data_IF_465434971592
#
_entry.id   IF_465434971592
#
_cell.length_a   1.000
_cell.length_b   1.000
_cell.length_c   1.000
_cell.angle_alpha   90.00
_cell.angle_beta   90.00
_cell.angle_gamma   90.00
#
_symmetry.space_group_name_H-M   'P 1'
#
loop_
_entity.id
_entity.type
_entity.pdbx_description
1 polymer ?
#
# COMPACT_ATOMS: atom_id res chain seq x y z
N UNK A 1 -17.11 7.78 -19.20
CA UNK A 1 -17.63 7.04 -18.05
C UNK A 1 -18.81 8.26 -17.35
N UNK A 2 -18.78 7.70 -15.71
CA UNK A 2 -19.93 8.98 -15.67
C UNK A 2 -19.46 10.30 -15.39
N UNK A 3 -20.08 11.43 -16.14
CA UNK A 3 -19.85 12.68 -16.48
C UNK A 3 -19.15 13.31 -14.59
N UNK A 4 -19.69 13.26 -13.58
CA UNK A 4 -19.13 13.57 -12.35
C UNK A 4 -17.54 13.10 -11.86
N UNK A 5 -17.12 11.57 -12.68
CA UNK A 5 -16.14 10.95 -12.60
C UNK A 5 -14.67 11.52 -13.47
N UNK A 6 -15.07 11.98 -14.64
CA UNK A 6 -14.17 12.78 -15.40
C UNK A 6 -14.34 14.26 -15.13
N UNK A 7 -14.94 14.68 -14.39
CA UNK A 7 -14.85 15.74 -13.04
C UNK A 7 -14.00 16.23 -12.35
N UNK A 8 -13.86 15.12 -11.75
CA UNK A 8 -13.29 14.67 -10.27
C UNK A 8 -12.17 14.52 -11.25
N UNK A 9 -11.83 14.11 -12.22
CA UNK A 9 -10.21 13.52 -12.66
C UNK A 9 -9.40 14.58 -12.97
N UNK A 10 -10.53 15.66 -13.89
CA UNK A 10 -10.04 17.00 -14.24
C UNK A 10 -9.64 17.75 -13.29
N UNK A 11 -10.27 17.91 -12.49
CA UNK A 11 -10.13 18.91 -11.05
C UNK A 11 -8.45 18.02 -10.83
N UNK A 12 -8.70 16.94 -10.30
CA UNK A 12 -7.13 16.67 -9.73
C UNK A 12 -6.14 16.58 -10.94
N UNK A 13 -6.12 16.54 -11.93
CA UNK A 13 -5.32 16.91 -13.37
C UNK A 13 -4.71 17.98 -13.23
N UNK A 14 -5.64 18.81 -12.90
CA UNK A 14 -5.06 20.72 -12.52
C UNK A 14 -4.97 20.69 -11.09
N UNK A 15 -4.23 20.02 -10.08
CA UNK A 15 -3.76 20.26 -9.03
C UNK A 15 -5.07 20.63 -8.11
N UNK A 16 -5.90 20.14 -7.35
CA UNK A 16 -6.99 20.62 -6.92
C UNK A 16 -7.39 19.15 -6.16
N UNK A 17 -7.71 19.65 -4.91
CA UNK A 17 -7.57 18.91 -3.81
C UNK A 17 -8.46 18.36 -3.12
N UNK A 18 -9.39 17.35 -3.69
CA UNK A 18 -10.80 16.77 -3.25
C UNK A 18 -10.83 15.90 -2.46
N UNK A 19 -11.94 15.43 -1.31
CA UNK A 19 -12.15 14.58 -0.65
C UNK A 19 -13.03 13.30 -1.16
N UNK A 20 -13.34 12.02 -1.95
CA UNK A 20 -14.50 11.13 -2.03
C UNK A 20 -14.37 10.18 -1.17
N UNK A 21 -15.51 10.53 -0.76
CA UNK A 21 -16.34 8.93 -0.20
C UNK A 21 -16.72 7.96 -1.13
N UNK A 22 -16.17 6.95 -1.18
CA UNK A 22 -16.69 5.93 -2.59
C UNK A 22 -17.23 4.26 -2.12
N UNK A 23 -17.87 4.02 -2.89
CA UNK A 23 -18.86 2.86 -2.42
C UNK A 23 -18.68 1.55 -3.66
N UNK A 24 -17.97 0.53 -3.35
CA UNK A 24 -17.47 -0.35 -4.73
C UNK A 24 -17.89 -1.56 -3.81
N UNK A 25 -17.44 -2.63 -4.97
CA UNK A 25 -17.52 -3.91 -5.01
C UNK A 25 -16.08 -4.87 -5.08
N UNK A 26 -15.58 -5.21 -3.75
CA UNK A 26 -13.91 -5.90 -3.85
C UNK A 26 -14.41 -7.01 -4.63
N UNK A 27 -13.28 -7.31 -5.13
CA UNK A 27 -12.91 -8.83 -5.63
C UNK A 27 -11.13 -9.27 -5.38
N UNK A 28 -11.40 -10.05 -4.44
CA UNK A 28 -9.88 -10.82 -4.29
C UNK A 28 -9.87 -11.44 -5.67
N UNK A 29 -8.54 -11.44 -5.75
CA UNK A 29 -7.94 -12.79 -7.00
C UNK A 29 -6.59 -13.52 -6.35
N UNK A 30 -6.25 -14.58 -6.72
CA UNK A 30 -5.24 -15.36 -6.07
C UNK A 30 -5.04 -15.83 -7.88
N UNK A 31 -3.37 -15.11 -7.69
CA UNK A 31 -2.04 -15.45 -9.06
C UNK A 31 -1.81 -17.14 -8.38
N UNK A 32 -1.38 -17.56 -9.89
CA UNK A 32 -0.46 -19.31 -9.59
C UNK A 32 0.44 -19.43 -8.52
N UNK A 33 1.15 -18.11 -8.48
CA UNK A 33 2.46 -18.21 -7.81
C UNK A 33 2.10 -17.74 -5.89
N UNK A 34 0.87 -17.75 -5.66
CA UNK A 34 0.04 -17.64 -4.52
C UNK A 34 0.16 -15.78 -4.03
N UNK A 35 0.22 -14.82 -4.98
CA UNK A 35 -0.20 -13.83 -4.35
C UNK A 35 -1.49 -12.81 -4.50
N UNK A 36 -2.04 -12.47 -3.41
CA UNK A 36 -3.25 -12.03 -3.59
C UNK A 36 -3.91 -10.82 -3.98
N UNK A 37 -4.09 -10.26 -5.13
CA UNK A 37 -4.81 -8.91 -5.57
C UNK A 37 -6.22 -8.99 -5.20
N UNK A 38 -6.23 -7.69 -4.43
CA UNK A 38 -7.77 -7.46 -4.41
C UNK A 38 -7.62 -6.02 -5.06
N UNK A 39 -8.77 -5.72 -5.84
CA UNK A 39 -9.85 -4.93 -6.38
C UNK A 39 -10.43 -4.11 -6.24
N UNK A 40 -11.05 -2.96 -6.21
CA UNK A 40 -12.45 -2.18 -5.76
C UNK A 40 -12.73 -1.52 -6.97
N UNK A 41 -13.52 -2.01 -7.44
CA UNK A 41 -14.89 -1.87 -8.70
C UNK A 41 -15.78 -0.43 -7.84
N UNK A 42 -15.39 0.85 -7.77
CA UNK A 42 -16.68 1.44 -7.67
C UNK A 42 -17.71 1.80 -8.33
N UNK A 43 -18.98 1.73 -7.05
CA UNK A 43 -20.15 1.76 -7.43
C UNK A 43 -21.29 2.98 -7.51
N UNK A 44 -20.53 4.41 -6.97
CA UNK A 44 -21.41 5.06 -6.25
C UNK A 44 -19.53 5.95 -5.86
N UNK A 45 -19.76 7.40 -5.57
CA UNK A 45 -18.61 8.14 -4.90
C UNK A 45 -19.46 9.40 -5.25
N UNK A 46 -18.93 10.18 -4.45
CA UNK A 46 -19.06 11.50 -4.05
C UNK A 46 -18.46 12.69 -2.72
N UNK A 47 -18.71 13.86 -3.07
CA UNK A 47 -17.02 14.42 -2.82
C UNK A 47 -17.94 15.04 -1.22
N UNK A 48 -16.75 15.03 -0.33
CA UNK A 48 -16.85 14.97 1.50
C UNK A 48 -16.50 16.24 1.48
N UNK A 49 -16.71 16.68 2.56
CA UNK A 49 -16.31 18.17 3.31
C UNK A 49 -15.08 17.49 4.69
N UNK A 50 -14.02 18.55 4.94
CA UNK A 50 -13.13 17.96 5.58
C UNK A 50 -13.41 17.69 6.98
N UNK A 51 -14.90 17.99 7.28
CA UNK A 51 -15.20 17.98 8.61
C UNK A 51 -15.94 16.40 8.57
N UNK A 52 -16.61 16.08 7.63
CA UNK A 52 -17.17 14.70 7.75
C UNK A 52 -15.77 14.13 7.83
N UNK A 53 -14.72 13.91 6.51
CA UNK A 53 -13.35 12.71 6.72
C UNK A 53 -12.87 12.84 8.35
N UNK A 54 -12.82 14.23 9.02
CA UNK A 54 -12.42 14.17 10.16
C UNK A 54 -13.36 13.46 10.95
N UNK A 55 -14.63 13.82 11.35
CA UNK A 55 -15.62 12.78 11.90
C UNK A 55 -15.17 11.14 11.88
N UNK A 56 -15.33 10.70 10.57
CA UNK A 56 -14.96 9.64 10.11
C UNK A 56 -13.70 9.24 10.52
N UNK A 57 -12.53 10.28 10.74
CA UNK A 57 -11.37 9.51 11.25
C UNK A 57 -11.18 9.50 12.63
N UNK A 58 -11.94 10.31 13.61
CA UNK A 58 -12.14 9.73 14.94
C UNK A 58 -12.66 8.57 15.32
N UNK A 59 -13.96 8.41 14.58
CA UNK A 59 -14.96 7.31 14.95
C UNK A 59 -14.26 6.02 14.56
N UNK A 60 -13.32 6.10 13.10
CA UNK A 60 -12.41 4.44 13.00
C UNK A 60 -11.27 4.79 14.16
N UNK A 61 -10.87 6.04 14.19
CA UNK A 61 -9.97 5.63 15.57
C UNK A 61 -10.12 5.18 17.02
N UNK A 62 -11.12 5.22 17.27
CA UNK A 62 -12.07 5.14 18.42
C UNK A 62 -12.39 3.55 18.05
N UNK A 63 -13.09 3.36 17.44
CA UNK A 63 -13.37 1.71 17.29
C UNK A 63 -12.36 0.36 16.94
N UNK A 64 -11.02 1.31 16.25
CA UNK A 64 -10.10 0.30 15.96
C UNK A 64 -8.92 0.22 17.61
N UNK A 65 -8.75 1.06 18.22
CA UNK A 65 -8.64 1.46 19.64
C UNK A 65 -9.41 0.62 19.88
N UNK A 66 -10.67 0.58 20.74
CA UNK A 66 -11.81 -0.54 20.98
C UNK A 66 -11.07 -2.52 20.83
N UNK A 67 -10.90 -2.61 19.76
CA UNK A 67 -10.98 -3.60 19.07
C UNK A 67 -9.60 -4.04 19.08
N UNK A 68 -8.46 -3.33 19.62
CA UNK A 68 -6.51 -3.16 19.86
C UNK A 68 -7.05 -3.90 21.39
N UNK A 69 -8.01 -3.09 22.11
CA UNK A 69 -8.01 -3.18 23.53
C UNK A 69 -8.66 -4.66 23.72
N UNK A 70 -9.43 -4.64 23.34
CA UNK A 70 -10.54 -6.13 23.19
C UNK A 70 -9.29 -7.57 22.91
N UNK A 71 -8.69 -7.28 22.11
CA UNK A 71 -7.27 -8.48 21.77
C UNK A 71 -6.53 -8.30 22.45
N UNK A 72 -6.03 -6.93 23.20
CA UNK A 72 -4.70 -7.27 23.98
C UNK A 72 -5.78 -7.54 25.69
N UNK A 73 -6.83 -7.58 25.63
CA UNK A 73 -7.74 -8.28 26.97
C UNK A 73 -7.86 -10.00 26.90
N UNK A 74 -7.44 -10.14 25.44
CA UNK A 74 -7.78 -11.78 25.07
C UNK A 74 -6.72 -12.27 25.40
N UNK A 75 -5.26 -11.66 25.26
CA UNK A 75 -4.01 -12.45 25.31
C UNK A 75 -3.70 -13.32 26.57
N UNK A 76 -3.19 -14.74 25.80
CA UNK A 76 -3.20 -15.90 27.16
C UNK A 76 -4.39 -16.48 27.43
N UNK A 77 -5.55 -15.83 26.82
CA UNK A 77 -7.05 -16.43 27.40
C UNK A 77 -7.43 -17.72 26.87
N UNK A 78 -8.21 -18.66 26.92
CA UNK A 78 -8.82 -19.92 26.83
C UNK A 78 -10.05 -19.29 25.14
N UNK A 79 -9.69 -19.95 24.28
CA UNK A 79 -10.94 -19.62 23.30
C UNK A 79 -12.46 -20.21 23.10
N UNK A 80 -12.48 -19.37 24.53
CA UNK A 80 -14.23 -19.56 24.46
C UNK A 80 -14.75 -18.67 24.93
N UNK A 81 -16.20 -18.02 24.81
CA UNK A 81 -17.19 -17.21 25.15
C UNK A 81 -16.30 -16.94 26.97
N UNK A 82 -17.09 -17.97 27.71
CA UNK A 82 -17.24 -17.49 28.52
C UNK A 82 -15.43 -16.83 29.48
N UNK A 83 -14.18 -17.46 28.79
CA UNK A 83 -12.95 -16.73 29.37
C UNK A 83 -12.92 -15.33 28.84
N UNK A 84 -13.15 -15.20 27.56
CA UNK A 84 -12.97 -13.91 26.95
C UNK A 84 -14.38 -12.49 27.44
N UNK A 85 -15.33 -13.20 28.04
CA UNK A 85 -15.55 -12.17 28.49
C UNK A 85 -15.42 -11.93 30.16
N UNK A 86 -14.76 -13.25 30.53
CA UNK A 86 -14.23 -12.74 32.13
C UNK A 86 -12.69 -11.75 31.85
N UNK A 87 -12.35 -11.90 30.67
CA UNK A 87 -11.21 -11.20 30.59
C UNK A 87 -11.72 -9.79 30.55
N UNK A 88 -12.55 -9.04 30.05
CA UNK A 88 -13.17 -7.97 29.77
C UNK A 88 -13.29 -7.43 28.39
N UNK A 89 -12.94 -8.74 27.45
CA UNK A 89 -13.66 -8.03 26.06
C UNK A 89 -15.17 -7.82 26.01
N UNK A 90 -15.90 -6.77 25.58
CA UNK A 90 -17.22 -6.66 24.89
C UNK A 90 -18.09 -7.96 24.23
N UNK A 91 -19.33 -7.49 24.72
CA UNK A 91 -19.85 -8.83 24.09
C UNK A 91 -20.08 -8.80 22.81
N UNK A 92 -20.34 -7.75 21.95
CA UNK A 92 -20.51 -7.81 20.92
C UNK A 92 -19.09 -7.95 19.74
N UNK A 93 -17.89 -8.19 20.80
CA UNK A 93 -16.57 -8.50 20.27
C UNK A 93 -16.00 -10.16 19.91
N UNK A 94 -16.42 -10.64 21.04
CA UNK A 94 -16.57 -12.12 21.67
C UNK A 94 -16.52 -12.98 20.46
N UNK A 95 -17.59 -13.38 19.92
CA UNK A 95 -17.42 -14.32 18.62
C UNK A 95 -16.81 -13.95 17.53
N UNK A 96 -16.52 -12.69 17.01
CA UNK A 96 -15.64 -12.42 16.19
C UNK A 96 -14.09 -12.42 16.49
N UNK A 97 -13.95 -11.85 18.02
CA UNK A 97 -12.42 -12.05 18.25
C UNK A 97 -12.04 -14.11 17.94
N UNK A 98 -12.91 -14.45 18.92
CA UNK A 98 -12.73 -15.44 18.91
C UNK A 98 -12.16 -16.21 17.46
N UNK A 99 -13.05 -16.29 16.61
CA UNK A 99 -12.48 -16.72 15.28
C UNK A 99 -11.27 -15.90 14.09
N UNK A 100 -11.39 -15.02 14.57
CA UNK A 100 -10.05 -14.19 14.13
C UNK A 100 -9.14 -14.89 14.83
N UNK A 101 -8.90 -15.07 16.51
CA UNK A 101 -7.93 -15.98 17.02
C UNK A 101 -7.75 -17.18 16.33
N UNK A 102 -8.97 -18.06 16.06
CA UNK A 102 -8.39 -19.51 15.21
C UNK A 102 -7.79 -19.40 13.85
N UNK A 103 -8.17 -18.23 13.63
CA UNK A 103 -7.62 -18.24 12.15
C UNK A 103 -6.43 -17.15 11.24
N UNK A 104 -6.26 -16.33 11.69
CA UNK A 104 -5.08 -15.07 11.61
C UNK A 104 -4.13 -15.46 13.14
N UNK A 105 -2.96 -15.40 12.66
CA UNK A 105 -1.23 -15.53 13.27
C UNK A 105 -1.61 -14.04 14.43
N UNK A 106 -0.91 -14.03 15.74
CA UNK A 106 -0.95 -13.34 16.28
C UNK A 106 -0.05 -11.67 15.81
N UNK A 107 0.06 -10.51 15.88
CA UNK A 107 0.12 -9.46 15.32
C UNK A 107 0.87 -8.58 16.18
N UNK A 108 1.52 -7.62 16.04
CA UNK A 108 2.05 -6.57 16.64
C UNK A 108 0.87 -5.34 16.75
N UNK A 109 -0.18 -5.20 18.10
CA UNK A 109 -0.97 -3.93 18.31
C UNK A 109 -0.48 -2.77 18.48
N UNK A 110 1.33 -2.22 18.63
CA UNK A 110 1.69 -1.34 18.59
C UNK A 110 1.79 -0.42 17.85
N UNK A 111 2.28 -1.21 16.74
CA UNK A 111 1.93 -0.45 14.66
C UNK A 111 1.00 0.06 14.45
N UNK A 112 -0.61 -0.69 14.92
CA UNK A 112 -1.93 -0.13 14.53
C UNK A 112 -1.82 1.22 15.34
N UNK A 113 -1.39 1.54 16.83
CA UNK A 113 -1.85 2.35 17.68
C UNK A 113 -0.93 3.34 17.50
N UNK A 114 0.51 3.40 16.61
CA UNK A 114 1.01 4.37 16.17
C UNK A 114 0.71 5.04 14.67
N UNK A 115 0.07 3.87 14.06
CA UNK A 115 -0.60 4.40 12.55
C UNK A 115 -1.88 5.63 13.32
N UNK A 116 -2.71 4.90 13.82
CA UNK A 116 -3.45 6.09 14.54
C UNK A 116 -3.18 7.42 14.80
N UNK A 117 -2.66 7.22 15.75
CA UNK A 117 -1.57 8.48 16.12
C UNK A 117 -0.96 9.26 15.24
N UNK A 118 -0.37 9.25 13.65
CA UNK A 118 -0.17 9.32 12.70
C UNK A 118 -1.27 9.87 11.84
N UNK A 119 -2.32 9.21 12.34
CA UNK A 119 -3.65 9.59 11.28
C UNK A 119 -3.95 10.70 11.74
N UNK A 120 -4.41 10.90 12.67
CA UNK A 120 -4.85 11.94 14.15
C UNK A 120 -4.43 13.00 14.02
N UNK A 121 -2.87 12.85 13.85
CA UNK A 121 -1.96 14.01 13.76
C UNK A 121 -2.25 14.62 12.52
N UNK A 122 -2.02 14.02 11.25
CA UNK A 122 -2.29 14.46 10.21
C UNK A 122 -3.17 15.24 9.87
N UNK A 123 -4.54 14.76 10.74
CA UNK A 123 -5.76 15.39 10.20
C UNK A 123 -5.89 16.61 10.74
N UNK A 124 -5.16 16.43 12.09
CA UNK A 124 -5.41 17.80 12.52
C UNK A 124 -4.06 18.80 12.39
N UNK A 125 -3.20 18.79 10.75
CA UNK A 125 -2.49 19.33 10.36
C UNK A 125 -1.08 19.58 10.54
N UNK A 126 -1.06 18.63 11.49
CA UNK A 126 0.76 18.25 12.12
C UNK A 126 1.74 18.05 10.64
N UNK A 127 2.73 18.59 10.33
CA UNK A 127 3.16 17.97 9.17
C UNK A 127 4.05 16.20 10.00
N UNK A 128 4.60 15.63 8.78
CA UNK A 128 5.30 14.50 8.70
C UNK A 128 6.26 14.91 9.63
N UNK A 129 7.26 15.33 9.95
CA UNK A 129 8.43 16.17 10.80
C UNK A 129 8.26 15.50 12.35
N UNK A 130 6.64 15.81 12.55
CA UNK A 130 6.49 15.49 13.92
C UNK A 130 6.69 13.94 14.36
N UNK A 131 6.21 12.97 13.42
CA UNK A 131 6.38 11.50 14.12
C UNK A 131 7.16 10.89 13.20
N UNK A 132 8.23 10.99 13.38
CA UNK A 132 9.51 9.99 12.56
C UNK A 132 9.33 8.74 13.35
N UNK A 133 8.51 7.49 13.01
CA UNK A 133 9.09 6.32 13.51
C UNK A 133 8.92 5.61 12.07
N UNK A 134 10.01 4.89 12.05
CA UNK A 134 9.81 3.88 11.25
C UNK A 134 9.45 2.72 11.80
N UNK A 135 8.36 2.98 11.14
CA UNK A 135 7.33 1.44 10.96
C UNK A 135 7.11 0.85 9.67
N UNK A 136 8.30 -0.19 9.50
CA UNK A 136 8.03 -1.15 8.55
C UNK A 136 6.43 -1.61 8.15
N UNK A 137 5.87 -1.62 7.49
CA UNK A 137 4.29 -1.77 6.82
C UNK A 137 4.47 -3.68 7.53
N UNK A 138 3.67 -3.88 8.26
CA UNK A 138 3.43 -5.41 8.83
C UNK A 138 2.73 -6.33 7.46
N UNK A 139 4.04 -6.77 6.07
CA UNK A 139 4.09 -7.82 5.98
C UNK A 139 3.31 -8.79 6.36
N UNK A 140 2.14 -9.65 5.69
CA UNK A 140 1.82 -10.74 5.80
C UNK A 140 3.02 -11.46 5.39
N UNK A 141 4.37 -12.46 6.62
CA UNK A 141 5.43 -12.76 6.04
C UNK A 141 4.95 -13.99 5.17
N UNK A 142 5.37 -13.08 4.42
CA UNK A 142 5.75 -13.80 2.74
C UNK A 142 7.66 -14.27 2.83
N UNK A 143 7.88 -15.59 2.95
CA UNK A 143 9.28 -15.52 2.64
C UNK A 143 10.17 -15.22 2.39
N UNK A 144 11.75 -14.77 3.01
CA UNK A 144 12.59 -13.76 2.16
C UNK A 144 13.48 -14.16 1.12
N UNK A 145 12.96 -13.42 0.05
CA UNK A 145 13.86 -14.11 -1.36
C UNK A 145 14.92 -13.46 -0.66
N UNK A 146 16.30 -14.17 -1.62
CA UNK A 146 17.99 -13.92 -0.88
C UNK A 146 17.73 -12.55 -1.66
N UNK A 147 18.53 -11.37 -1.52
CA UNK A 147 19.09 -10.34 -2.16
C UNK A 147 20.71 -10.28 -2.49
N UNK A 148 20.60 -10.58 -3.68
CA UNK A 148 21.89 -10.45 -4.56
C UNK A 148 22.68 -9.15 -4.52
N UNK A 149 23.80 -8.98 -3.48
CA UNK A 149 24.52 -7.71 -3.43
C UNK A 149 25.29 -8.06 -5.29
N UNK A 150 25.04 -6.74 -5.72
CA UNK A 150 25.78 -6.08 -6.93
C UNK A 150 26.28 -4.71 -6.88
N UNK A 151 27.70 -4.60 -7.35
CA UNK A 151 28.35 -3.37 -6.76
C UNK A 151 27.69 -2.05 -7.33
N UNK A 152 28.13 -1.16 -7.04
CA UNK A 152 27.72 0.45 -7.90
C UNK A 152 29.11 0.57 -8.83
N UNK A 153 28.62 0.53 -10.46
CA UNK A 153 29.19 1.87 -10.91
C UNK A 153 28.56 2.87 -11.70
N UNK A 154 28.66 3.69 -11.09
CA UNK A 154 28.89 5.25 -11.42
C UNK A 154 27.62 6.22 -11.97
N UNK A 155 27.62 7.07 -11.51
CA UNK A 155 26.12 8.67 -12.03
C UNK A 155 25.87 8.28 -13.66
N UNK A 156 24.91 7.19 -13.54
CA UNK A 156 24.61 7.52 -14.90
C UNK A 156 23.04 8.04 -15.47
N UNK A 157 22.91 8.89 -16.27
CA UNK A 157 21.44 8.81 -16.90
C UNK A 157 20.55 7.44 -16.94
N UNK A 158 19.45 7.85 -15.74
CA UNK A 158 18.32 6.75 -15.60
C UNK A 158 18.13 5.74 -16.81
N UNK A 159 18.19 6.67 -17.93
CA UNK A 159 17.51 6.11 -19.37
C UNK A 159 18.76 5.34 -20.09
N UNK A 160 19.96 5.55 -19.53
CA UNK A 160 21.11 4.77 -20.27
C UNK A 160 21.30 3.36 -19.40
N UNK A 161 20.95 3.60 -17.62
CA UNK A 161 21.09 2.16 -16.92
C UNK A 161 19.60 1.13 -17.37
N UNK A 162 18.15 2.29 -17.85
CA UNK A 162 17.17 0.94 -18.32
C UNK A 162 17.56 0.35 -19.49
N UNK A 163 18.06 1.39 -20.24
CA UNK A 163 18.21 0.57 -22.01
C UNK A 163 19.55 -0.59 -22.05
N UNK A 164 20.46 -0.19 -21.28
CA UNK A 164 21.59 -1.20 -20.72
C UNK A 164 21.40 -2.76 -19.71
N UNK A 165 20.56 -2.07 -19.61
CA UNK A 165 19.87 -4.07 -18.85
C UNK A 165 18.83 -4.43 -19.35
N UNK A 166 17.96 -3.99 -20.19
CA UNK A 166 17.06 -4.77 -21.47
C UNK A 166 18.14 -5.40 -22.43
N UNK A 167 18.94 -4.17 -23.07
CA UNK A 167 19.95 -4.71 -23.65
C UNK A 167 20.70 -5.59 -23.43
N UNK A 168 21.09 -6.23 -22.25
CA UNK A 168 21.90 -6.66 -21.24
C UNK A 168 21.08 -8.37 -21.11
N UNK A 169 19.93 -8.21 -20.99
CA UNK A 169 18.92 -9.28 -20.61
C UNK A 169 18.81 -10.22 -22.02
N UNK A 170 19.00 -10.24 -22.85
CA UNK A 170 19.31 -11.23 -23.98
C UNK A 170 17.90 -11.89 -24.41
N UNK A 171 16.85 -10.59 -24.58
CA UNK A 171 15.39 -10.92 -25.01
C UNK A 171 14.36 -11.01 -23.73
N UNK A 172 14.97 -11.10 -22.57
CA UNK A 172 14.14 -12.08 -21.28
C UNK A 172 13.46 -10.57 -20.58
N UNK A 173 12.59 -10.39 -20.36
CA UNK A 173 11.19 -9.57 -19.79
C UNK A 173 12.08 -9.19 -18.40
N UNK A 174 12.18 -7.78 -18.11
CA UNK A 174 12.63 -7.34 -16.27
C UNK A 174 11.65 -6.72 -16.30
N UNK A 175 11.54 -7.13 -14.92
CA UNK A 175 10.44 -6.48 -13.94
C UNK A 175 10.82 -4.77 -13.76
N UNK A 176 9.82 -3.95 -13.42
CA UNK A 176 9.25 -2.58 -13.04
C UNK A 176 10.61 -2.64 -11.91
N UNK A 177 10.10 -3.33 -10.57
CA UNK A 177 11.29 -2.74 -9.35
C UNK A 177 12.56 -3.28 -9.93
N UNK A 178 13.37 -4.54 -10.68
CA UNK A 178 14.46 -4.22 -11.02
C UNK A 178 15.51 -3.25 -11.66
N UNK A 179 14.30 -2.07 -12.41
CA UNK A 179 14.78 -1.45 -13.76
C UNK A 179 14.89 -0.08 -12.67
N UNK A 180 13.77 0.66 -12.07
CA UNK A 180 13.87 1.39 -10.71
C UNK A 180 15.39 0.88 -9.60
N UNK A 181 14.95 -0.27 -9.17
CA UNK A 181 16.12 -0.34 -8.19
C UNK A 181 17.30 -0.55 -8.78
N UNK A 182 17.94 -0.78 -9.99
CA UNK A 182 19.37 -0.28 -11.09
C UNK A 182 19.49 0.89 -10.78
N UNK A 183 18.39 1.69 -11.34
CA UNK A 183 18.41 3.31 -11.35
C UNK A 183 19.13 4.20 -9.80
N UNK A 184 18.45 3.23 -8.98
CA UNK A 184 18.09 4.16 -7.71
C UNK A 184 19.62 3.53 -7.13
N UNK A 185 20.94 2.58 -7.38
CA UNK A 185 22.07 1.58 -7.21
C UNK A 185 22.70 2.42 -8.28
N UNK A 186 22.42 3.10 -9.13
CA UNK A 186 23.13 4.15 -10.29
C UNK A 186 22.93 5.46 -9.30
N UNK A 187 22.31 5.43 -8.43
CA UNK A 187 21.99 7.44 -8.16
C UNK A 187 21.47 8.15 -8.27
N UNK A 188 20.24 7.37 -8.93
CA UNK A 188 19.45 8.63 -9.31
C UNK A 188 18.09 8.48 -8.04
N UNK A 189 17.14 9.16 -7.87
CA UNK A 189 16.11 9.44 -7.19
C UNK A 189 15.14 8.25 -7.53
N UNK A 190 14.36 7.58 -7.11
CA UNK A 190 13.16 7.22 -7.62
C UNK A 190 11.96 7.31 -8.51
N UNK A 191 11.72 8.84 -7.91
CA UNK A 191 10.84 9.48 -9.07
C UNK A 191 11.39 9.83 -10.32
N UNK A 192 13.00 10.47 -10.49
CA UNK A 192 13.84 10.39 -11.24
C UNK A 192 13.61 9.01 -12.41
N UNK A 193 13.52 7.70 -11.46
CA UNK A 193 14.11 6.48 -12.42
C UNK A 193 12.70 6.25 -12.81
N UNK A 194 11.24 6.40 -11.65
CA UNK A 194 10.24 5.38 -12.25
C UNK A 194 9.68 7.10 -13.84
N UNK A 195 10.01 8.56 -13.51
CA UNK A 195 9.20 9.06 -14.81
C UNK A 195 10.36 8.86 -15.72
N UNK A 196 11.83 8.33 -15.72
CA UNK A 196 12.19 7.71 -16.78
C UNK A 196 11.77 6.58 -17.70
N UNK A 197 11.41 5.40 -16.94
CA UNK A 197 10.45 3.93 -17.23
C UNK A 197 9.24 4.79 -17.93
N UNK A 198 8.09 5.45 -17.72
CA UNK A 198 7.14 5.89 -18.15
C UNK A 198 7.73 6.58 -19.39
N UNK A 199 8.92 7.97 -19.60
CA UNK A 199 9.29 7.96 -20.20
C UNK A 199 9.46 7.24 -21.67
N UNK A 200 10.31 6.70 -21.23
CA UNK A 200 10.81 5.70 -22.27
C UNK A 200 10.10 4.76 -22.92
N UNK A 201 8.54 4.62 -22.70
CA UNK A 201 7.56 3.73 -22.71
C UNK A 201 6.48 4.44 -23.55
N UNK A 202 6.36 5.64 -23.20
CA UNK A 202 5.09 6.42 -23.47
C UNK A 202 5.51 7.03 -24.29
N UNK A 203 6.27 8.03 -24.35
CA UNK A 203 7.09 9.09 -25.40
C UNK A 203 8.14 8.77 -26.20
N UNK A 204 9.03 8.13 -26.07
CA UNK A 204 10.28 7.88 -27.09
C UNK A 204 9.86 6.27 -27.70
N UNK A 205 8.75 5.61 -26.77
CA UNK A 205 8.67 4.44 -27.39
C UNK A 205 10.15 3.18 -27.33
N UNK A 206 10.77 3.60 -27.21
CA UNK A 206 12.24 2.74 -26.68
C UNK A 206 12.33 1.42 -26.01
N UNK A 207 11.12 1.16 -25.06
CA UNK A 207 10.71 0.36 -24.43
C UNK A 207 9.69 -0.34 -24.12
N UNK A 208 9.18 -1.49 -24.08
CA UNK A 208 7.75 -1.76 -24.07
C UNK A 208 7.17 -2.53 -23.27
N UNK A 209 5.87 -2.91 -22.93
CA UNK A 209 5.42 -3.09 -21.31
C UNK A 209 4.94 -4.65 -22.25
N UNK A 210 5.06 -5.91 -22.68
CA UNK A 210 4.30 -6.65 -23.31
C UNK A 210 3.80 -7.42 -22.46
N UNK A 211 4.14 -7.55 -20.55
CA UNK A 211 3.44 -7.50 -20.26
C UNK A 211 3.16 -6.72 -18.68
N UNK A 212 2.03 -6.84 -18.19
CA UNK A 212 2.18 -5.90 -16.98
C UNK A 212 3.03 -5.84 -15.92
N UNK A 213 3.64 -4.70 -15.49
CA UNK A 213 5.02 -4.83 -14.92
C UNK A 213 6.32 -5.27 -15.37
N UNK A 214 6.06 -5.47 -16.28
CA UNK A 214 7.59 -6.52 -17.41
C UNK A 214 7.58 -6.07 -18.38
N UNK A 215 9.37 -5.00 -18.62
CA UNK A 215 9.43 -4.51 -19.85
C UNK A 215 10.91 -5.12 -20.83
N UNK A 216 10.87 -4.92 -21.73
CA UNK A 216 11.62 -4.88 -23.01
C UNK A 216 12.00 -4.26 -24.33
N UNK A 217 13.11 -4.39 -24.68
CA UNK A 217 13.36 -3.20 -25.67
C UNK A 217 12.66 -3.56 -26.72
N UNK A 218 11.84 -2.45 -27.25
CA UNK A 218 11.00 -2.03 -28.33
C UNK A 218 12.32 -1.95 -29.49
N UNK A 219 11.93 -3.14 -30.41
CA UNK A 219 12.45 -3.27 -31.90
C UNK A 219 11.97 -3.01 -32.63
#
# INVERSE_FOLDING_TARGET
MHPDAEELLARFESGDSVLVSIVGRQKSNESEDGGIFTSLRAESFTEVGIDDYKSWMVDTADATLRRLEAYDSSQGEELSEESMRKAGVPEDLVDGLIKSKEHYAEFDTEAYRVWILKALSRALGNSEEDLDTDLEPVGIETAPVEQIEVQSTGGGDPRDVILGILGSNGGELVEYEDLVGACISAGTSREDAENAVMSLKDDTMEISEPKFGFFSISG
#
